data_IF_086778919547
#
_entry.id   IF_086778919547
#
_cell.length_a   1.000
_cell.length_b   1.000
_cell.length_c   1.000
_cell.angle_alpha   90.00
_cell.angle_beta   90.00
_cell.angle_gamma   90.00
#
_symmetry.space_group_name_H-M   'P 1'
#
loop_
_entity.id
_entity.type
_entity.pdbx_description
1 polymer ?
#
# COMPACT_ATOMS: atom_id res chain seq x y z
N UNK A 1 -28.39 -0.50 -30.27
CA UNK A 1 -28.36 0.31 -31.37
C UNK A 1 -27.30 0.80 -31.19
N UNK A 2 -25.73 0.41 -31.57
CA UNK A 2 -24.51 0.97 -32.11
C UNK A 2 -24.49 2.10 -32.34
N UNK A 3 -24.37 3.17 -31.67
CA UNK A 3 -23.91 4.35 -32.10
C UNK A 3 -22.38 4.59 -32.39
N UNK A 4 -22.16 4.89 -33.52
CA UNK A 4 -21.47 4.92 -34.25
C UNK A 4 -20.46 6.51 -33.69
N UNK A 5 -19.57 6.26 -32.58
CA UNK A 5 -18.63 7.45 -32.21
C UNK A 5 -17.83 7.80 -33.23
N UNK A 6 -18.16 9.17 -33.60
CA UNK A 6 -17.66 9.90 -34.61
C UNK A 6 -16.43 10.65 -34.32
N UNK A 7 -15.38 9.94 -34.07
CA UNK A 7 -14.24 10.55 -33.67
C UNK A 7 -13.69 11.61 -34.63
N UNK A 8 -13.21 12.53 -33.92
CA UNK A 8 -12.77 14.16 -34.03
C UNK A 8 -10.96 13.77 -34.85
N UNK A 9 -11.02 14.61 -35.61
CA UNK A 9 -9.42 14.75 -36.14
C UNK A 9 -8.60 14.90 -35.03
N UNK A 10 -8.84 16.11 -33.85
CA UNK A 10 -8.36 16.30 -32.84
C UNK A 10 -8.32 15.09 -31.96
N UNK A 11 -9.54 14.65 -31.28
CA UNK A 11 -9.16 13.51 -30.79
C UNK A 11 -8.10 12.04 -30.86
N UNK A 12 -8.41 11.66 -32.40
CA UNK A 12 -7.04 10.62 -33.09
C UNK A 12 -5.92 11.02 -32.98
N UNK A 13 -5.60 12.54 -32.80
CA UNK A 13 -4.51 12.91 -32.54
C UNK A 13 -3.97 13.18 -31.00
N UNK A 14 -4.84 13.47 -30.08
CA UNK A 14 -4.51 13.18 -28.91
C UNK A 14 -4.56 11.45 -28.64
N UNK A 15 -5.11 10.78 -28.71
CA UNK A 15 -4.79 9.04 -28.32
C UNK A 15 -3.71 9.13 -28.96
N UNK A 16 -2.91 9.45 -30.34
CA UNK A 16 -1.60 9.12 -30.70
C UNK A 16 -0.77 9.28 -29.88
N UNK A 17 -0.93 11.19 -29.43
CA UNK A 17 0.08 11.78 -28.72
C UNK A 17 0.24 11.03 -27.43
N UNK A 18 -0.93 10.59 -26.51
CA UNK A 18 -0.88 9.80 -25.58
C UNK A 18 0.07 8.57 -25.53
N UNK A 19 -0.56 7.72 -26.46
CA UNK A 19 -0.22 6.50 -27.14
C UNK A 19 1.50 6.36 -27.18
N UNK A 20 1.95 7.61 -27.68
CA UNK A 20 3.84 8.09 -27.39
C UNK A 20 4.30 8.56 -26.33
N UNK A 21 3.43 9.26 -25.70
CA UNK A 21 4.30 9.56 -24.76
C UNK A 21 4.33 8.00 -23.34
N UNK A 22 3.19 7.48 -23.72
CA UNK A 22 3.18 5.93 -22.85
C UNK A 22 4.51 5.28 -23.40
N UNK A 23 4.80 5.25 -24.52
CA UNK A 23 6.05 4.31 -25.04
C UNK A 23 6.77 4.43 -24.71
N UNK A 24 7.20 6.27 -24.44
CA UNK A 24 8.30 6.87 -24.45
C UNK A 24 9.16 6.58 -22.56
N UNK A 25 7.35 6.11 -21.77
CA UNK A 25 7.68 6.43 -20.48
C UNK A 25 7.96 4.99 -20.32
N UNK A 26 7.17 3.53 -20.68
CA UNK A 26 7.88 2.45 -20.22
C UNK A 26 9.04 2.13 -20.67
N UNK A 27 9.27 2.74 -22.07
CA UNK A 27 10.65 2.65 -22.37
C UNK A 27 11.84 3.09 -21.45
N UNK A 28 11.49 4.69 -21.13
CA UNK A 28 12.69 4.71 -20.17
C UNK A 28 12.75 4.46 -18.65
N UNK A 29 11.07 3.88 -17.93
CA UNK A 29 10.97 2.89 -16.85
C UNK A 29 11.82 1.96 -16.82
N UNK A 30 11.89 0.68 -18.25
CA UNK A 30 12.52 -0.02 -18.35
C UNK A 30 14.17 -0.19 -18.32
N UNK A 31 14.35 1.09 -18.77
CA UNK A 31 15.93 1.58 -18.91
C UNK A 31 16.41 1.86 -17.60
N UNK A 32 15.60 2.43 -16.82
CA UNK A 32 15.84 3.33 -15.39
C UNK A 32 15.80 1.85 -14.58
N UNK A 33 14.81 0.94 -14.36
CA UNK A 33 14.32 0.07 -13.17
C UNK A 33 13.78 -0.97 -13.91
N UNK A 34 14.08 -1.65 -14.95
CA UNK A 34 14.24 -3.08 -15.56
C UNK A 34 14.36 -4.08 -14.27
N UNK A 35 15.62 -3.66 -13.85
CA UNK A 35 16.29 -4.68 -12.56
C UNK A 35 15.61 -4.41 -11.33
N UNK A 36 14.67 -3.85 -11.18
CA UNK A 36 13.69 -3.19 -9.81
C UNK A 36 12.43 -4.95 -9.95
N UNK A 37 12.32 -5.34 -10.63
CA UNK A 37 10.91 -6.09 -10.34
C UNK A 37 11.71 -7.78 -9.98
N UNK A 38 12.94 -7.75 -10.83
CA UNK A 38 14.02 -9.00 -10.61
C UNK A 38 14.38 -9.17 -9.14
N UNK A 39 15.16 -8.02 -8.41
CA UNK A 39 15.54 -7.52 -7.27
C UNK A 39 14.82 -7.52 -6.26
N UNK A 40 13.50 -7.31 -7.02
CA UNK A 40 12.35 -7.16 -5.61
C UNK A 40 11.91 -8.54 -5.57
N UNK A 41 11.47 -9.51 -6.12
CA UNK A 41 11.37 -10.50 -5.91
C UNK A 41 11.98 -11.60 -5.53
N UNK A 42 13.38 -11.47 -5.82
CA UNK A 42 14.71 -12.22 -4.70
C UNK A 42 14.41 -11.45 -3.26
N UNK A 43 14.35 -10.26 -2.91
CA UNK A 43 14.47 -9.74 -2.01
C UNK A 43 13.20 -10.55 -0.69
N UNK A 44 12.07 -10.65 -1.32
CA UNK A 44 10.73 -11.09 -0.94
C UNK A 44 10.71 -12.28 -1.17
N UNK A 45 11.38 -13.06 -1.70
CA UNK A 45 12.01 -14.74 -1.62
C UNK A 45 12.64 -15.12 -0.23
N UNK A 46 13.64 -14.07 0.24
CA UNK A 46 14.50 -14.34 0.75
C UNK A 46 13.66 -13.44 2.44
N UNK A 47 12.38 -13.40 2.59
CA UNK A 47 12.05 -12.68 3.83
C UNK A 47 11.43 -13.78 4.75
N UNK A 48 10.66 -15.00 4.36
CA UNK A 48 10.45 -16.01 5.16
C UNK A 48 11.70 -17.18 5.72
N UNK A 49 12.89 -17.08 5.09
CA UNK A 49 14.63 -17.47 5.84
C UNK A 49 14.39 -16.36 6.91
N UNK A 50 14.98 -15.16 6.71
CA UNK A 50 15.17 -13.82 7.39
C UNK A 50 14.23 -13.91 8.57
N UNK A 51 13.19 -14.02 8.62
CA UNK A 51 11.79 -14.86 9.33
C UNK A 51 12.61 -15.61 10.36
N UNK A 52 12.44 -16.82 10.02
CA UNK A 52 12.71 -18.18 10.45
C UNK A 52 14.31 -17.90 11.51
N UNK A 53 15.64 -17.48 10.83
CA UNK A 53 16.35 -17.60 11.08
C UNK A 53 16.52 -15.97 12.91
N UNK A 54 15.57 -14.85 12.50
CA UNK A 54 15.36 -13.94 13.49
C UNK A 54 14.68 -14.61 14.75
N UNK A 55 13.56 -15.46 14.59
CA UNK A 55 12.75 -16.64 15.36
C UNK A 55 13.81 -17.60 16.00
N UNK A 56 14.30 -17.54 15.28
CA UNK A 56 15.80 -19.07 15.99
C UNK A 56 16.68 -18.39 17.02
N UNK A 57 16.73 -17.39 16.50
CA UNK A 57 18.20 -16.40 17.45
C UNK A 57 17.74 -15.20 18.67
N UNK A 58 16.04 -14.68 18.58
CA UNK A 58 15.89 -13.97 19.61
C UNK A 58 14.69 -14.22 19.88
N UNK A 59 14.05 -15.53 19.45
CA UNK A 59 12.75 -16.30 20.38
C UNK A 59 11.25 -15.30 19.85
N UNK A 60 10.44 -15.90 20.00
CA UNK A 60 8.98 -15.22 19.38
C UNK A 60 8.64 -13.97 20.03
N UNK A 61 8.78 -13.97 21.60
CA UNK A 61 8.38 -12.54 22.12
C UNK A 61 9.47 -11.85 21.79
N UNK A 62 10.89 -11.48 21.92
CA UNK A 62 11.33 -10.57 21.56
C UNK A 62 11.06 -9.87 19.79
N UNK A 63 10.90 -10.83 18.90
CA UNK A 63 10.27 -10.42 18.03
C UNK A 63 8.61 -9.57 18.05
N UNK A 64 7.61 -10.36 18.34
CA UNK A 64 6.86 -9.66 18.54
C UNK A 64 6.77 -8.58 18.90
N UNK A 65 7.43 -7.88 20.37
CA UNK A 65 7.78 -6.59 20.72
C UNK A 65 8.75 -5.82 19.59
N UNK A 66 9.50 -6.75 18.86
CA UNK A 66 10.19 -5.76 17.73
C UNK A 66 8.89 -5.29 16.65
N UNK A 67 8.28 -6.21 16.37
CA UNK A 67 7.33 -5.98 14.95
C UNK A 67 6.46 -4.87 15.62
N UNK A 68 5.60 -4.97 16.78
CA UNK A 68 4.61 -4.01 17.51
C UNK A 68 5.65 -2.63 17.40
N UNK A 69 6.37 -2.79 18.06
CA UNK A 69 7.07 -0.73 17.92
C UNK A 69 7.43 -0.61 16.61
N UNK A 70 7.70 -1.12 15.85
CA UNK A 70 7.55 -0.76 14.36
C UNK A 70 6.88 -0.09 13.68
N UNK A 71 5.56 -0.54 14.29
CA UNK A 71 4.28 -1.12 13.74
C UNK A 71 4.03 -1.27 12.35
N UNK A 72 5.02 -2.47 12.50
CA UNK A 72 4.95 -3.32 11.41
C UNK A 72 3.27 -4.25 10.91
N UNK A 73 2.57 -4.21 9.80
CA UNK A 73 1.38 -4.67 10.04
C UNK A 73 1.47 -5.56 10.49
N UNK A 74 0.22 -5.99 11.36
CA UNK A 74 0.48 -7.18 12.42
C UNK A 74 -0.17 -8.71 12.06
N UNK A 75 -0.05 -8.46 10.59
CA UNK A 75 0.10 -9.94 9.84
C UNK A 75 1.38 -10.77 9.57
N UNK A 76 2.05 -10.91 11.19
CA UNK A 76 3.52 -11.56 10.71
C UNK A 76 2.90 -13.19 11.45
N UNK A 77 2.02 -13.51 11.20
CA UNK A 77 1.95 -15.01 11.95
C UNK A 77 2.05 -15.70 10.32
N UNK A 78 3.05 -16.91 10.53
CA UNK A 78 2.89 -18.08 9.30
C UNK A 78 1.48 -18.37 9.29
N UNK A 79 1.73 -19.01 7.75
CA UNK A 79 0.26 -19.66 7.47
C UNK A 79 -0.29 -20.72 8.18
N UNK A 80 -0.66 -20.44 9.52
CA UNK A 80 -0.91 -21.93 10.00
C UNK A 80 -2.39 -21.60 11.25
N UNK A 81 -2.85 -20.33 11.16
CA UNK A 81 -3.57 -19.98 12.38
C UNK A 81 -4.82 -18.96 11.80
N UNK A 82 -5.31 -18.83 10.65
CA UNK A 82 -6.79 -18.38 9.95
C UNK A 82 -7.40 -17.93 10.77
N UNK A 83 -8.14 -18.05 11.87
CA UNK A 83 -8.94 -17.47 12.78
C UNK A 83 -8.40 -16.75 14.04
N UNK A 84 -6.72 -16.50 14.04
CA UNK A 84 -5.97 -15.92 14.71
C UNK A 84 -5.43 -14.97 14.39
N UNK A 85 -4.86 -14.77 12.74
CA UNK A 85 -4.95 -13.53 11.82
C UNK A 85 -6.06 -12.88 11.87
N UNK A 86 -7.53 -13.22 11.59
CA UNK A 86 -8.96 -12.70 11.35
C UNK A 86 -9.04 -11.98 13.32
N UNK A 87 -8.74 -12.32 13.85
CA UNK A 87 -8.86 -11.53 15.31
C UNK A 87 -8.11 -10.78 15.53
N UNK A 88 -6.37 -10.82 15.08
CA UNK A 88 -5.56 -9.44 14.61
C UNK A 88 -5.99 -8.99 13.61
N UNK A 89 -6.92 -9.14 12.81
CA UNK A 89 -7.78 -8.35 11.72
C UNK A 89 -8.61 -7.06 12.39
N UNK A 90 -9.28 -7.90 12.95
CA UNK A 90 -10.27 -7.35 13.86
C UNK A 90 -9.57 -6.24 14.70
N UNK A 91 -9.20 -6.46 15.23
CA UNK A 91 -8.05 -5.43 16.50
C UNK A 91 -7.20 -4.32 15.51
N UNK A 92 -6.64 -4.66 14.52
CA UNK A 92 -5.94 -3.57 13.55
C UNK A 92 -6.85 -2.92 13.09
N UNK A 93 -7.91 -3.68 12.31
CA UNK A 93 -8.93 -2.37 11.70
C UNK A 93 -10.11 -1.87 12.78
N UNK A 94 -9.40 -0.78 13.31
CA UNK A 94 -10.14 0.03 14.43
C UNK A 94 -11.47 0.67 13.55
N UNK A 95 -12.65 0.50 14.36
CA UNK A 95 -14.09 1.06 13.89
C UNK A 95 -13.91 2.37 13.57
N UNK A 96 -13.94 3.02 12.19
CA UNK A 96 -13.89 4.31 12.17
C UNK A 96 -15.48 4.94 12.73
N UNK A 97 -15.97 4.33 13.66
CA UNK A 97 -17.56 4.67 14.17
C UNK A 97 -16.94 6.36 14.50
N UNK A 98 -15.56 6.97 14.92
CA UNK A 98 -15.56 8.14 15.40
C UNK A 98 -15.65 9.11 14.58
N UNK A 99 -15.78 8.66 13.17
CA UNK A 99 -15.59 9.00 12.11
C UNK A 99 -17.36 9.31 11.36
N UNK A 100 -18.35 9.20 11.72
CA UNK A 100 -19.74 8.87 11.42
C UNK A 100 -20.54 10.42 11.23
N UNK A 101 -19.64 11.21 12.20
CA UNK A 101 -20.59 12.55 12.06
C UNK A 101 -18.92 13.50 11.93
N UNK A 102 -18.29 13.01 10.99
CA UNK A 102 -17.37 13.96 10.01
C UNK A 102 -17.51 14.52 9.02
N UNK A 103 -17.52 15.54 8.74
CA UNK A 103 -17.97 16.46 7.77
C UNK A 103 -15.91 17.07 7.09
N UNK A 104 -16.10 16.24 5.82
CA UNK A 104 -14.92 16.86 5.44
C UNK A 104 -14.81 18.72 5.31
N UNK A 105 -13.67 19.06 5.99
CA UNK A 105 -13.74 20.64 5.68
C UNK A 105 -13.43 20.60 3.84
N UNK A 106 -14.35 21.70 3.38
CA UNK A 106 -13.92 22.31 1.64
C UNK A 106 -12.84 22.40 1.73
N UNK A 107 -11.63 21.77 1.08
CA UNK A 107 -10.51 21.95 0.73
C UNK A 107 -9.99 22.76 -0.57
N UNK A 108 -9.81 23.89 -0.30
CA UNK A 108 -8.80 24.66 -1.45
C UNK A 108 -7.35 24.14 -1.33
N UNK A 109 -6.83 23.72 -2.22
CA UNK A 109 -5.52 23.06 -2.55
C UNK A 109 -4.17 23.55 -1.43
N UNK A 110 -4.79 24.70 -0.26
CA UNK A 110 -3.49 24.86 0.20
C UNK A 110 -3.57 24.42 2.02
N UNK A 111 -5.02 23.85 2.23
CA UNK A 111 -4.84 23.69 4.12
C UNK A 111 -5.37 22.09 3.85
N UNK A 112 -4.44 21.10 4.28
CA UNK A 112 -4.30 19.96 4.43
C UNK A 112 -3.88 19.71 5.91
N UNK A 113 -4.67 19.11 6.85
CA UNK A 113 -4.28 18.61 7.94
C UNK A 113 -5.32 19.26 9.14
N UNK A 114 -6.85 20.23 8.06
CA UNK A 114 -7.25 20.16 9.71
C UNK A 114 -8.38 19.32 10.54
N UNK A 115 -7.72 18.06 10.18
CA UNK A 115 -8.16 16.90 11.62
C UNK A 115 -7.55 16.67 12.16
N UNK A 116 -8.39 17.24 13.50
CA UNK A 116 -7.33 17.06 14.40
C UNK A 116 -6.72 15.33 14.88
N UNK A 117 -5.68 14.38 15.04
CA UNK A 117 -5.76 13.15 15.48
C UNK A 117 -6.59 12.73 16.32
N UNK A 118 -6.73 11.93 16.15
CA UNK A 118 -7.53 11.16 17.60
C UNK A 118 -6.91 10.80 18.81
N UNK A 119 -7.70 10.84 19.84
CA UNK A 119 -6.90 10.01 20.89
C UNK A 119 -5.66 9.24 20.46
N UNK A 120 -5.59 7.60 20.11
CA UNK A 120 -5.41 6.48 19.27
C UNK A 120 -3.69 7.06 18.59
N UNK A 121 -3.55 8.21 18.14
CA UNK A 121 -2.13 8.78 16.91
C UNK A 121 -1.60 8.83 18.35
N UNK A 122 -1.73 9.31 19.75
CA UNK A 122 -1.07 10.32 20.06
C UNK A 122 -0.49 9.10 21.11
N UNK A 123 -0.63 7.86 21.46
CA UNK A 123 0.19 6.88 22.27
C UNK A 123 0.65 6.00 21.61
N UNK A 124 2.25 5.89 21.45
CA UNK A 124 2.63 5.11 20.90
C UNK A 124 3.59 4.34 22.33
#
# INVERSE_FOLDING_TARGET
MWHEEIITIEQLSYRILIAKKDSILRDRWFDLFGWYPKEQKQHYSQYAQIYKESLAKFGEEKFKNYANSRSLRAYHTAAIDDPKLDSLKQVANYPMTHMANYVPSVTTNGEYGLVVPGHHHLHC
#
